data_IF_182618180343
#
_entry.id   IF_182618180343
#
_cell.length_a   1.000
_cell.length_b   1.000
_cell.length_c   1.000
_cell.angle_alpha   90.00
_cell.angle_beta   90.00
_cell.angle_gamma   90.00
#
_symmetry.space_group_name_H-M   'P 1'
#
loop_
_entity.id
_entity.type
_entity.pdbx_description
1 polymer ?
#
# COMPACT_ATOMS: atom_id res chain seq x y z
N UNK A 1 13.49 -36.36 48.73
CA UNK A 1 13.96 -35.07 48.06
C UNK A 1 14.55 -35.23 46.80
N UNK A 2 13.72 -34.73 46.25
CA UNK A 2 12.24 -33.80 45.58
C UNK A 2 11.94 -34.33 44.50
N UNK A 3 10.79 -35.01 44.04
CA UNK A 3 10.46 -35.09 42.82
C UNK A 3 9.51 -33.55 42.93
N UNK A 4 9.39 -32.61 41.72
CA UNK A 4 8.52 -31.12 41.61
C UNK A 4 8.44 -31.26 40.44
N UNK A 5 7.32 -31.18 39.55
CA UNK A 5 7.23 -31.15 38.63
C UNK A 5 6.84 -29.99 37.24
N UNK A 6 8.15 -29.86 36.42
CA UNK A 6 7.71 -28.73 35.72
C UNK A 6 6.64 -28.96 34.88
N UNK A 7 5.67 -28.19 35.31
CA UNK A 7 4.48 -27.73 34.31
C UNK A 7 4.22 -27.08 33.19
N UNK A 8 3.97 -27.29 31.73
CA UNK A 8 4.04 -27.00 31.00
C UNK A 8 3.11 -25.75 30.59
N UNK A 9 3.77 -24.60 30.33
CA UNK A 9 3.08 -23.17 29.96
C UNK A 9 3.16 -23.48 28.41
N UNK A 10 2.14 -24.09 27.96
CA UNK A 10 1.58 -23.91 26.45
C UNK A 10 0.63 -23.12 26.85
N UNK A 11 0.93 -21.88 26.68
CA UNK A 11 0.14 -20.39 26.33
C UNK A 11 -0.34 -20.47 24.70
N UNK A 12 -1.40 -21.47 24.09
CA UNK A 12 -1.94 -21.45 23.58
C UNK A 12 -2.58 -20.22 22.94
N UNK A 13 -2.35 -19.85 21.75
CA UNK A 13 -3.15 -18.65 21.41
C UNK A 13 -4.58 -19.01 21.12
N UNK A 14 -5.60 -18.92 21.74
CA UNK A 14 -7.25 -18.84 21.73
C UNK A 14 -7.44 -18.11 20.19
N UNK A 15 -7.25 -19.13 18.91
CA UNK A 15 -7.76 -18.90 17.87
C UNK A 15 -9.28 -18.41 18.42
N UNK A 16 -10.22 -17.29 18.74
CA UNK A 16 -11.39 -16.71 18.35
C UNK A 16 -12.10 -17.19 17.74
N UNK A 17 -12.52 -18.66 16.90
CA UNK A 17 -13.29 -18.11 15.74
C UNK A 17 -14.67 -17.66 15.62
N UNK A 18 -14.79 -16.39 15.69
CA UNK A 18 -16.17 -15.56 16.08
C UNK A 18 -16.94 -15.96 14.58
N UNK A 19 -18.05 -17.05 14.63
CA UNK A 19 -18.75 -17.30 13.11
C UNK A 19 -19.27 -15.84 13.36
N UNK A 20 -19.45 -15.25 12.35
CA UNK A 20 -19.72 -13.63 11.95
C UNK A 20 -20.68 -14.15 11.03
N UNK A 21 -22.20 -14.16 11.83
CA UNK A 21 -23.38 -13.45 11.37
C UNK A 21 -23.85 -12.09 10.94
N UNK A 22 -23.53 -12.21 9.80
CA UNK A 22 -23.63 -10.57 8.73
C UNK A 22 -25.35 -10.40 8.58
N UNK A 23 -25.73 -9.82 9.74
CA UNK A 23 -27.03 -9.04 10.62
C UNK A 23 -26.69 -7.32 10.02
N UNK A 24 -27.29 -6.87 9.05
CA UNK A 24 -26.77 -5.54 8.70
C UNK A 24 -27.77 -4.34 9.55
N UNK A 25 -27.51 -4.82 11.05
CA UNK A 25 -27.75 -4.09 12.41
C UNK A 25 -26.60 -3.06 12.74
N UNK A 26 -26.65 -2.05 11.80
CA UNK A 26 -25.80 -0.82 11.73
C UNK A 26 -25.90 -0.25 13.11
N UNK A 27 -25.39 -1.01 14.13
CA UNK A 27 -25.78 -0.38 15.59
C UNK A 27 -24.19 -1.12 16.62
N UNK A 28 -23.40 -1.82 15.40
CA UNK A 28 -22.12 -2.27 15.94
C UNK A 28 -21.20 -0.99 16.38
N UNK A 29 -20.76 -0.88 17.55
CA UNK A 29 -19.77 -0.15 18.31
C UNK A 29 -18.38 -0.07 18.36
N UNK A 30 -17.92 -1.76 17.99
CA UNK A 30 -16.57 -2.26 17.56
C UNK A 30 -16.25 -1.89 16.16
N UNK A 31 -15.31 -1.62 15.41
CA UNK A 31 -14.85 -1.76 13.85
C UNK A 31 -14.87 -3.22 13.41
N UNK A 32 -15.68 -3.84 12.72
CA UNK A 32 -15.54 -4.64 11.96
C UNK A 32 -14.86 -4.97 10.91
N UNK A 33 -14.35 -6.50 10.75
CA UNK A 33 -13.13 -6.73 9.97
C UNK A 33 -13.54 -6.45 8.39
N UNK A 34 -12.85 -6.18 7.51
CA UNK A 34 -13.00 -6.19 6.19
C UNK A 34 -11.98 -7.71 5.16
N UNK A 35 -12.87 -8.01 4.17
CA UNK A 35 -12.64 -8.66 3.57
C UNK A 35 -12.17 -8.59 1.87
N UNK A 36 -11.25 -8.88 1.72
CA UNK A 36 -9.95 -8.31 0.63
C UNK A 36 -10.00 -9.85 -0.11
N UNK A 37 -9.96 -9.22 -1.68
CA UNK A 37 -10.04 -10.37 -2.90
C UNK A 37 -9.45 -9.62 -3.74
N UNK A 38 -8.55 -10.88 -3.98
CA UNK A 38 -7.83 -10.54 -5.28
C UNK A 38 -7.89 -11.69 -6.79
N UNK A 39 -7.55 -11.24 -7.81
CA UNK A 39 -8.08 -12.95 -8.94
C UNK A 39 -7.63 -11.90 -10.38
N UNK A 40 -6.53 -12.75 -10.61
CA UNK A 40 -6.03 -12.43 -12.03
C UNK A 40 -6.39 -11.88 -13.19
N UNK A 41 -8.09 -12.00 -13.02
CA UNK A 41 -8.58 -11.69 -14.81
C UNK A 41 -8.03 -12.62 -15.17
N UNK A 42 -9.19 -13.68 -15.67
CA UNK A 42 -9.02 -14.22 -17.13
C UNK A 42 -10.40 -13.84 -17.62
N UNK A 43 -10.18 -13.04 -18.78
CA UNK A 43 -11.20 -12.75 -19.49
C UNK A 43 -11.36 -14.05 -20.47
N UNK A 44 -12.60 -13.79 -20.96
CA UNK A 44 -13.48 -14.20 -22.17
C UNK A 44 -12.03 -15.17 -23.36
N UNK A 45 -11.30 -14.80 -23.88
CA UNK A 45 -10.03 -14.73 -24.63
C UNK A 45 -8.61 -15.87 -23.93
N UNK A 46 -8.89 -15.96 -22.61
CA UNK A 46 -8.00 -15.86 -22.00
C UNK A 46 -8.02 -17.31 -20.74
N UNK A 47 -9.39 -17.97 -21.16
CA UNK A 47 -10.10 -18.74 -20.30
C UNK A 47 -9.06 -20.23 -19.98
N UNK A 48 -8.66 -20.21 -21.29
CA UNK A 48 -7.02 -21.80 -20.69
C UNK A 48 -5.96 -21.17 -19.94
N UNK A 49 -6.14 -20.16 -19.07
CA UNK A 49 -5.32 -19.69 -18.17
C UNK A 49 -6.17 -20.11 -17.18
N UNK A 50 -5.60 -20.79 -16.06
CA UNK A 50 -5.91 -21.26 -14.79
C UNK A 50 -6.23 -19.66 -13.41
N UNK A 51 -7.68 -19.20 -13.69
CA UNK A 51 -7.99 -18.26 -12.74
C UNK A 51 -7.27 -18.91 -11.34
N UNK A 52 -6.79 -17.77 -10.98
CA UNK A 52 -6.19 -17.67 -9.10
C UNK A 52 -6.91 -16.38 -8.68
N UNK A 53 -7.69 -16.81 -7.60
CA UNK A 53 -8.32 -16.64 -6.63
C UNK A 53 -7.59 -15.98 -5.24
N UNK A 54 -7.52 -15.18 -4.82
CA UNK A 54 -7.21 -15.12 -3.28
C UNK A 54 -8.32 -13.84 -2.46
N UNK A 55 -8.39 -14.56 -1.05
CA UNK A 55 -8.90 -13.92 -0.31
C UNK A 55 -8.55 -13.81 0.77
N UNK A 56 -8.12 -12.75 1.54
CA UNK A 56 -7.89 -12.33 3.18
C UNK A 56 -8.85 -11.61 4.02
N UNK A 57 -8.99 -11.72 5.35
CA UNK A 57 -10.15 -11.27 6.40
C UNK A 57 -8.82 -10.24 6.64
N UNK A 58 -8.65 -9.06 6.93
CA UNK A 58 -8.15 -8.45 7.50
C UNK A 58 -8.92 -7.52 8.97
N UNK A 59 -8.15 -7.90 9.96
CA UNK A 59 -8.86 -6.90 11.47
C UNK A 59 -8.21 -5.38 11.31
N UNK A 60 -9.05 -4.68 12.04
CA UNK A 60 -9.14 -3.25 11.78
C UNK A 60 -7.47 -2.79 12.25
N UNK A 61 -7.10 -3.12 13.14
CA UNK A 61 -5.71 -2.95 13.67
C UNK A 61 -4.38 -3.43 12.86
N UNK A 62 -4.79 -4.09 12.12
CA UNK A 62 -3.77 -4.63 11.28
C UNK A 62 -4.02 -4.03 9.52
N UNK A 63 -5.23 -3.48 9.17
CA UNK A 63 -5.34 -2.53 8.47
C UNK A 63 -4.22 -1.60 7.69
N UNK A 64 -4.14 -0.74 8.50
CA UNK A 64 -2.86 0.28 7.98
C UNK A 64 -1.55 -0.65 7.71
N UNK A 65 -1.04 -1.55 8.50
CA UNK A 65 0.16 -2.34 7.96
C UNK A 65 -0.33 -3.42 6.96
N UNK A 66 -1.36 -3.69 6.04
CA UNK A 66 -1.32 -4.66 5.27
C UNK A 66 -1.48 -3.71 4.09
N UNK A 67 -1.90 -2.24 4.31
CA UNK A 67 -2.19 -1.05 3.31
C UNK A 67 -0.80 -0.67 2.80
N UNK A 68 0.38 -0.67 3.90
CA UNK A 68 1.17 -0.37 3.76
C UNK A 68 2.42 -1.15 2.64
N UNK A 69 2.35 -2.54 3.12
CA UNK A 69 2.80 -3.55 2.78
C UNK A 69 2.20 -3.81 0.60
N UNK A 70 0.90 -3.52 0.77
CA UNK A 70 0.50 -4.17 -0.19
C UNK A 70 0.42 -2.63 -1.28
N UNK A 71 0.70 -1.56 -0.88
CA UNK A 71 0.94 -0.34 -1.64
C UNK A 71 2.81 -0.29 -2.14
N UNK A 72 3.84 -0.83 -1.41
CA UNK A 72 4.94 -1.31 -1.82
C UNK A 72 4.95 -2.48 -2.82
N UNK A 73 4.09 -3.34 -3.05
CA UNK A 73 3.97 -4.33 -3.69
C UNK A 73 3.55 -3.71 -5.07
N UNK A 74 2.42 -2.99 -5.06
CA UNK A 74 1.93 -2.65 -6.07
C UNK A 74 3.03 -1.43 -6.80
N UNK A 75 3.69 -0.53 -6.22
CA UNK A 75 4.52 0.04 -6.62
C UNK A 75 5.69 -0.52 -7.41
N UNK A 76 6.39 -1.70 -6.66
CA UNK A 76 7.20 -2.70 -7.74
C UNK A 76 6.74 -2.92 -8.58
N UNK A 77 4.96 -3.80 -8.72
CA UNK A 77 4.90 -4.85 -9.76
C UNK A 77 4.09 -3.58 -10.62
N UNK A 78 4.07 -2.60 -10.83
CA UNK A 78 3.47 -1.59 -11.71
C UNK A 78 5.02 -0.65 -12.45
N UNK A 79 5.83 -0.75 -12.25
CA UNK A 79 7.05 -0.36 -13.21
C UNK A 79 7.34 -0.59 -14.58
N UNK A 80 6.20 -1.36 -15.27
CA UNK A 80 6.01 -1.47 -16.74
C UNK A 80 5.03 -0.80 -17.39
N UNK A 81 4.86 0.36 -16.22
CA UNK A 81 3.30 0.97 -16.92
C UNK A 81 4.22 2.26 -17.46
N UNK A 82 3.80 2.88 -19.12
CA UNK A 82 4.45 3.78 -19.57
C UNK A 82 4.37 5.25 -19.06
N UNK A 83 5.76 5.79 -18.84
CA UNK A 83 5.62 7.21 -17.89
C UNK A 83 4.60 8.07 -18.49
N UNK A 84 4.13 9.11 -17.54
CA UNK A 84 3.15 9.86 -17.82
C UNK A 84 4.02 10.73 -18.85
N UNK A 85 3.45 10.97 -19.70
CA UNK A 85 3.94 12.42 -20.68
C UNK A 85 4.02 13.43 -19.86
N UNK A 86 4.89 14.04 -19.81
CA UNK A 86 5.17 15.31 -18.85
C UNK A 86 5.74 16.39 -19.65
N UNK A 87 5.74 16.67 -20.99
CA UNK A 87 6.10 17.31 -21.97
C UNK A 87 5.56 18.45 -21.72
N UNK A 88 4.16 18.65 -22.78
CA UNK A 88 2.93 19.49 -22.21
C UNK A 88 2.81 20.12 -21.10
N UNK A 89 2.85 19.35 -19.75
CA UNK A 89 3.16 19.89 -18.88
C UNK A 89 4.40 20.89 -18.26
N UNK A 90 5.44 20.24 -18.65
CA UNK A 90 6.57 21.24 -18.64
C UNK A 90 6.24 22.52 -19.80
N UNK A 91 5.80 22.57 -20.41
CA UNK A 91 5.79 22.99 -21.57
C UNK A 91 5.04 24.48 -20.70
N UNK A 92 3.56 23.86 -20.43
CA UNK A 92 2.39 24.72 -19.95
C UNK A 92 3.09 25.62 -18.77
N UNK A 93 3.99 24.91 -17.93
CA UNK A 93 4.93 25.74 -16.86
C UNK A 93 5.98 26.66 -17.16
N UNK A 94 6.70 25.68 -17.69
CA UNK A 94 7.47 26.84 -18.65
C UNK A 94 6.96 28.54 -19.29
N UNK A 95 6.08 27.95 -19.81
CA UNK A 95 5.54 29.08 -20.44
C UNK A 95 4.52 29.92 -19.33
N UNK A 96 3.98 29.96 -18.10
CA UNK A 96 3.79 30.21 -16.72
C UNK A 96 4.39 31.46 -16.38
N UNK A 97 5.84 30.15 -16.17
CA UNK A 97 6.72 31.18 -15.55
C UNK A 97 7.52 32.37 -16.38
N UNK A 98 7.40 32.31 -17.84
CA UNK A 98 7.71 33.05 -18.72
C UNK A 98 6.64 34.16 -18.81
N UNK A 99 5.42 33.79 -18.42
CA UNK A 99 4.52 34.69 -18.10
C UNK A 99 4.18 35.61 -16.82
N UNK A 100 4.66 35.11 -16.03
CA UNK A 100 4.78 35.77 -15.05
C UNK A 100 6.06 36.13 -14.11
N UNK A 101 6.85 36.67 -15.12
CA UNK A 101 7.77 37.47 -14.83
C UNK A 101 9.14 36.99 -13.76
N UNK A 102 9.40 35.75 -13.16
CA UNK A 102 10.27 35.36 -12.54
C UNK A 102 11.74 35.24 -12.94
N UNK A 103 12.11 35.73 -13.07
CA UNK A 103 13.32 35.70 -13.46
C UNK A 103 14.51 35.69 -12.67
N UNK A 104 14.15 34.10 -11.57
CA UNK A 104 15.61 34.37 -10.61
C UNK A 104 16.36 33.70 -11.37
N UNK A 105 17.59 34.49 -11.60
CA UNK A 105 18.97 34.78 -12.27
C UNK A 105 19.88 33.70 -11.34
N UNK A 106 20.59 32.94 -12.13
CA UNK A 106 21.57 32.33 -11.75
C UNK A 106 22.64 33.58 -11.36
N UNK A 107 23.10 33.64 -10.31
CA UNK A 107 24.52 34.33 -9.69
C UNK A 107 25.77 33.57 -10.07
N UNK A 108 26.55 34.28 -11.15
CA UNK A 108 27.91 33.33 -10.99
C UNK A 108 29.27 34.05 -10.63
N UNK A 109 29.89 33.37 -10.19
CA UNK A 109 31.42 34.19 -9.46
C UNK A 109 31.67 34.52 -8.62
N UNK A 110 32.49 34.83 -7.71
CA UNK A 110 33.52 35.19 -7.15
C UNK A 110 35.10 34.26 -6.42
N UNK A 111 35.91 33.95 -7.12
CA UNK A 111 37.29 33.26 -6.37
C UNK A 111 37.52 34.25 -5.44
N UNK A 112 38.18 33.79 -4.46
CA UNK A 112 38.91 34.44 -3.49
C UNK A 112 40.71 34.07 -3.73
N UNK A 113 40.96 34.29 -4.34
CA UNK A 113 43.21 34.99 -3.98
C UNK A 113 43.52 35.74 -3.16
N UNK A 114 44.03 35.81 -1.95
CA UNK A 114 44.45 36.92 -1.34
C UNK A 114 45.71 36.63 -1.20
N UNK A 115 46.79 37.63 -1.94
CA UNK A 115 48.51 37.39 -1.61
C UNK A 115 48.48 38.03 0.38
#
# INVERSE_FOLDING_TARGET
MSSLQNSLNSSTPVVKKTTVTYGLDASSTEPLPILIRATNGTSKTDRSKRKIKLSTVVQPDQLEGFFLRYAEICKGGMSALKKRDRSKAKEKQKAKKRKMGISTAPQPAGGEDKK
#
